data_IF_838006165597
#
_entry.id   IF_838006165597
#
_cell.length_a   1.000
_cell.length_b   1.000
_cell.length_c   1.000
_cell.angle_alpha   90.00
_cell.angle_beta   90.00
_cell.angle_gamma   90.00
#
_symmetry.space_group_name_H-M   'P 1'
#
loop_
_entity.id
_entity.type
_entity.pdbx_description
1 polymer ?
#
# COMPACT_ATOMS: atom_id res chain seq x y z
N UNK A 1 1.04 -11.61 -24.31
CA UNK A 1 -0.01 -10.07 -24.47
C UNK A 1 0.26 -9.79 -22.92
N UNK A 2 1.04 -8.62 -22.54
CA UNK A 2 1.10 -8.23 -21.37
C UNK A 2 -0.02 -6.87 -21.33
N UNK A 3 -0.68 -7.19 -20.36
CA UNK A 3 -1.20 -6.07 -20.15
C UNK A 3 -0.98 -5.08 -18.56
N UNK A 4 -0.96 -3.63 -19.38
CA UNK A 4 0.13 -2.71 -18.53
C UNK A 4 0.08 -2.47 -16.89
N UNK A 5 -1.12 -3.28 -16.74
CA UNK A 5 -1.27 -3.62 -15.41
C UNK A 5 -0.78 -5.03 -14.75
N UNK A 6 -0.31 -4.55 -14.05
CA UNK A 6 1.01 -6.52 -13.26
C UNK A 6 0.53 -6.08 -11.74
N UNK A 7 -0.48 -7.03 -11.64
CA UNK A 7 -0.28 -6.97 -10.13
C UNK A 7 0.88 -8.31 -9.35
N UNK A 8 1.74 -7.95 -8.54
CA UNK A 8 2.79 -8.88 -8.73
C UNK A 8 2.50 -9.74 -7.35
N UNK A 9 1.30 -9.59 -6.22
CA UNK A 9 1.08 -10.08 -5.26
C UNK A 9 -0.53 -10.04 -5.53
N UNK A 10 -1.81 -10.31 -5.76
CA UNK A 10 -3.09 -10.55 -5.10
C UNK A 10 -2.85 -11.07 -3.95
N UNK A 11 -3.22 -10.62 -2.69
CA UNK A 11 -3.16 -11.46 -1.29
C UNK A 11 -4.61 -12.00 -0.72
N UNK A 12 -5.85 -11.20 -1.28
CA UNK A 12 -7.24 -11.51 -0.80
C UNK A 12 -7.18 -11.48 0.76
N UNK A 13 -6.07 -11.04 1.30
CA UNK A 13 -6.25 -10.93 2.54
C UNK A 13 -5.97 -8.99 3.18
N UNK A 14 -6.41 -8.95 4.15
CA UNK A 14 -6.13 -7.73 4.91
C UNK A 14 -4.57 -7.28 5.25
N UNK A 15 -4.49 -6.20 5.36
CA UNK A 15 -2.41 -6.44 5.24
C UNK A 15 -2.04 -6.61 6.21
N UNK A 16 -2.64 -6.70 7.85
CA UNK A 16 -2.14 -7.47 8.45
C UNK A 16 -1.86 -9.36 8.53
N UNK A 17 -2.84 -9.73 7.85
CA UNK A 17 -2.44 -11.39 7.48
C UNK A 17 -0.96 -11.69 6.36
N UNK A 18 -0.49 -10.50 6.03
CA UNK A 18 0.44 -10.60 4.88
C UNK A 18 1.31 -11.20 5.71
N UNK A 19 1.99 -12.22 4.77
CA UNK A 19 3.12 -13.17 6.04
C UNK A 19 4.81 -12.21 5.46
N UNK A 20 4.98 -11.70 6.71
CA UNK A 20 6.49 -11.30 6.59
C UNK A 20 7.69 -12.40 5.64
N UNK A 21 7.49 -13.52 6.24
CA UNK A 21 8.50 -14.64 5.51
C UNK A 21 8.22 -14.82 4.10
N UNK A 22 6.85 -14.82 3.25
CA UNK A 22 6.55 -14.49 1.99
C UNK A 22 7.15 -13.45 1.26
N UNK A 23 7.07 -12.51 2.09
CA UNK A 23 7.97 -11.23 1.99
C UNK A 23 9.25 -10.66 1.46
N UNK A 24 9.88 -11.82 2.60
CA UNK A 24 11.63 -11.63 2.46
C UNK A 24 11.62 -12.92 1.13
N UNK A 25 10.64 -13.89 1.09
CA UNK A 25 11.05 -14.69 -0.04
C UNK A 25 11.32 -14.07 -1.27
N UNK A 26 9.91 -13.02 -1.52
CA UNK A 26 10.57 -12.41 -2.88
C UNK A 26 11.16 -11.02 -2.62
N UNK A 27 12.23 -11.34 -1.84
CA UNK A 27 13.46 -10.21 -1.96
C UNK A 27 12.98 -8.91 -1.47
N UNK A 28 12.00 -8.55 -0.97
CA UNK A 28 11.47 -7.15 -0.12
C UNK A 28 11.87 -7.07 0.48
N UNK A 29 12.56 -5.66 0.92
CA UNK A 29 13.39 -5.12 1.66
C UNK A 29 12.79 -3.92 2.29
N UNK A 30 12.16 -3.30 1.25
CA UNK A 30 11.47 -1.97 1.62
C UNK A 30 9.91 -1.69 1.49
N UNK A 31 8.70 -1.28 1.79
CA UNK A 31 7.66 -1.30 1.82
C UNK A 31 7.14 -0.04 1.58
N UNK A 32 6.56 0.30 0.51
CA UNK A 32 5.73 1.48 0.65
C UNK A 32 4.15 1.33 1.03
N UNK A 33 3.52 1.99 1.79
CA UNK A 33 2.23 1.40 2.20
C UNK A 33 1.49 2.71 2.59
N UNK A 34 0.54 2.22 1.66
CA UNK A 34 -0.70 3.18 1.61
C UNK A 34 -1.64 2.96 3.08
N UNK A 35 -2.10 4.25 3.33
CA UNK A 35 -2.95 4.34 5.05
C UNK A 35 -4.56 4.16 4.23
N UNK A 36 -4.97 4.95 3.46
CA UNK A 36 -6.54 5.20 3.92
C UNK A 36 -7.25 4.11 2.93
N UNK A 37 -8.14 3.03 3.12
CA UNK A 37 -8.23 1.74 3.08
C UNK A 37 -7.53 0.48 3.36
N UNK A 38 -6.33 0.80 3.61
CA UNK A 38 -5.08 0.10 3.58
C UNK A 38 -5.02 0.08 5.45
N UNK A 39 -4.24 0.74 6.07
CA UNK A 39 -3.98 0.28 7.35
C UNK A 39 -5.34 1.09 8.34
N UNK A 40 -5.97 1.67 8.00
CA UNK A 40 -7.01 2.08 8.39
C UNK A 40 -8.46 3.09 7.10
N UNK A 41 -9.52 2.73 7.82
CA UNK A 41 -10.54 3.05 7.00
C UNK A 41 -10.35 4.41 6.79
N UNK A 42 -11.22 5.19 5.88
CA UNK A 42 -10.94 6.46 5.31
C UNK A 42 -11.60 7.35 6.09
N UNK A 43 -12.84 7.15 6.80
CA UNK A 43 -13.84 7.79 7.91
C UNK A 43 -13.13 7.83 9.39
N UNK A 44 -11.88 6.90 9.50
CA UNK A 44 -11.27 6.88 10.84
C UNK A 44 -10.02 7.24 10.59
N UNK A 45 -9.13 7.72 12.41
CA UNK A 45 -7.76 7.69 12.33
C UNK A 45 -7.80 6.56 13.47
N UNK A 46 -8.44 5.59 13.99
CA UNK A 46 -8.31 4.65 14.76
C UNK A 46 -7.29 3.35 14.06
N UNK A 47 -6.46 3.10 14.49
CA UNK A 47 -5.78 2.40 13.46
C UNK A 47 -5.62 0.83 14.51
N UNK A 48 -6.49 -0.12 14.05
CA UNK A 48 -6.76 -1.52 14.78
C UNK A 48 -5.45 -2.10 15.17
N UNK A 49 -5.51 -2.85 16.49
CA UNK A 49 -4.71 -3.85 17.08
C UNK A 49 -3.55 -4.49 16.21
N UNK A 50 -4.35 -5.29 15.35
CA UNK A 50 -3.82 -6.34 14.45
C UNK A 50 -2.58 -5.52 13.39
N UNK A 51 -3.14 -4.39 12.72
CA UNK A 51 -2.12 -4.03 11.89
C UNK A 51 -1.48 -3.12 13.01
N UNK A 52 -1.43 -2.13 13.87
CA UNK A 52 -0.23 -2.12 15.15
C UNK A 52 0.68 -3.11 15.21
N UNK A 53 0.25 -4.16 15.45
CA UNK A 53 1.09 -5.57 15.42
C UNK A 53 1.88 -5.94 14.35
N UNK A 54 0.76 -6.13 13.22
CA UNK A 54 1.74 -5.64 12.28
C UNK A 54 2.62 -5.78 11.53
N UNK A 55 2.53 -4.32 11.56
CA UNK A 55 3.82 -2.72 11.59
C UNK A 55 4.85 -3.52 12.54
N UNK A 56 4.77 -3.37 14.19
CA UNK A 56 5.85 -3.23 14.65
C UNK A 56 7.14 -4.87 14.26
N UNK A 57 5.87 -5.81 13.83
CA UNK A 57 6.44 -7.01 13.21
C UNK A 57 7.70 -6.89 12.71
N UNK A 58 6.95 -6.13 11.18
CA UNK A 58 7.32 -5.84 9.46
C UNK A 58 8.97 -5.42 9.69
N UNK A 59 8.89 -4.38 10.86
CA UNK A 59 9.62 -3.16 11.10
C UNK A 59 11.17 -4.01 11.30
N UNK A 60 10.62 -4.94 11.74
CA UNK A 60 12.17 -6.30 12.27
C UNK A 60 12.75 -6.50 10.96
N UNK A 61 12.12 -6.53 9.86
CA UNK A 61 12.43 -7.30 8.81
C UNK A 61 12.62 -6.34 7.38
N UNK A 62 12.21 -5.28 7.41
CA UNK A 62 11.80 -4.32 6.05
C UNK A 62 11.72 -2.77 6.71
N UNK A 63 12.48 -1.67 5.74
CA UNK A 63 11.89 -0.36 6.12
C UNK A 63 10.89 -0.06 5.59
N UNK A 64 10.01 0.53 6.54
CA UNK A 64 8.29 1.07 5.93
C UNK A 64 8.59 2.38 5.79
N UNK A 65 7.77 2.84 4.84
CA UNK A 65 7.53 4.00 4.46
C UNK A 65 5.79 4.41 4.05
N UNK A 66 5.49 5.30 4.84
CA UNK A 66 4.13 5.52 4.42
C UNK A 66 3.71 6.49 3.31
N UNK A 67 2.38 6.37 2.24
CA UNK A 67 2.35 7.37 1.33
C UNK A 67 0.40 6.98 0.86
N UNK A 68 0.38 8.52 0.76
CA UNK A 68 -1.00 8.44 0.94
C UNK A 68 -1.61 9.70 -0.45
N UNK A 69 -2.66 9.11 -0.83
CA UNK A 69 -3.32 10.29 -1.73
C UNK A 69 -4.03 11.72 -1.01
N UNK A 70 -4.16 10.60 0.45
CA UNK A 70 -4.88 12.48 1.15
C UNK A 70 -4.28 13.36 1.12
N UNK A 71 -5.09 14.95 0.97
CA UNK A 71 -4.45 16.02 1.08
C UNK A 71 -4.16 16.37 2.67
N UNK A 72 -4.92 15.60 3.68
CA UNK A 72 -5.18 16.42 4.74
C UNK A 72 -3.66 15.79 5.62
N UNK A 73 -2.51 16.44 5.42
CA UNK A 73 -0.92 16.39 6.28
C UNK A 73 -1.65 16.20 7.96
N UNK A 74 -2.44 16.51 8.14
CA UNK A 74 -3.39 17.04 9.55
C UNK A 74 -3.22 15.50 10.26
N UNK A 75 -4.09 14.13 9.06
CA UNK A 75 -4.50 13.46 9.42
C UNK A 75 -3.24 12.50 8.94
N UNK A 76 -2.15 12.23 8.14
CA UNK A 76 -1.16 11.36 7.22
C UNK A 76 -0.30 11.84 8.68
N UNK A 77 -0.18 12.87 9.40
CA UNK A 77 0.74 12.93 10.18
C UNK A 77 0.54 12.54 11.75
N UNK A 78 -0.72 12.54 12.17
CA UNK A 78 -1.16 11.55 13.36
C UNK A 78 -0.78 10.49 12.96
N UNK A 79 -1.07 9.46 11.60
CA UNK A 79 -0.99 8.38 11.95
C UNK A 79 0.29 8.05 11.48
N UNK A 80 1.15 8.73 11.01
CA UNK A 80 2.57 8.41 11.20
C UNK A 80 3.15 8.49 12.29
N UNK A 81 2.79 9.29 13.30
CA UNK A 81 3.33 9.61 14.52
C UNK A 81 3.04 8.34 15.27
N UNK A 82 1.88 7.88 14.91
CA UNK A 82 1.27 6.83 16.09
C UNK A 82 2.20 5.64 15.28
N UNK A 83 2.40 5.23 14.17
CA UNK A 83 3.08 4.17 13.75
C UNK A 83 4.63 4.44 13.93
N UNK A 84 5.14 5.82 14.10
CA UNK A 84 6.67 6.05 13.94
C UNK A 84 7.25 5.79 12.93
N UNK A 85 6.49 6.27 11.74
CA UNK A 85 7.23 6.03 10.15
C UNK A 85 7.33 7.13 9.54
N UNK A 86 7.98 7.61 8.39
CA UNK A 86 8.42 8.53 7.35
C UNK A 86 7.22 8.84 6.73
N UNK A 87 7.03 9.82 6.10
CA UNK A 87 5.53 9.40 5.45
C UNK A 87 5.81 10.64 4.22
N UNK A 88 4.92 10.31 3.02
CA UNK A 88 4.55 11.14 1.90
C UNK A 88 2.73 11.49 2.30
N UNK A 89 2.59 13.08 2.02
CA UNK A 89 0.67 12.33 2.08
C UNK A 89 0.73 13.60 0.28
N UNK A 90 -0.74 13.49 0.16
CA UNK A 90 -0.93 14.22 -1.38
C UNK A 90 -0.17 13.56 -2.69
N UNK A 91 0.15 12.04 -2.42
CA UNK A 91 0.93 11.32 -3.34
C UNK A 91 0.43 11.33 -5.05
N UNK A 92 -0.05 11.80 -5.20
CA UNK A 92 -1.37 11.89 -6.29
C UNK A 92 -1.10 10.59 -7.70
N UNK A 93 -1.05 9.47 -7.17
CA UNK A 93 -1.23 8.46 -7.18
C UNK A 93 -2.77 8.26 -8.22
N UNK A 94 -2.47 7.78 -9.51
CA UNK A 94 -1.20 7.38 -9.82
C UNK A 94 -0.03 7.55 -10.76
N UNK A 95 0.22 8.86 -10.28
CA UNK A 95 1.17 10.14 -10.85
C UNK A 95 2.54 9.30 -9.85
N UNK A 96 3.88 9.24 -10.22
CA UNK A 96 4.82 9.00 -10.04
C UNK A 96 5.83 9.79 -9.24
N UNK A 97 5.91 10.75 -9.38
CA UNK A 97 6.71 11.93 -8.67
C UNK A 97 6.80 12.19 -7.29
N UNK A 98 5.74 11.86 -7.06
CA UNK A 98 5.97 11.72 -4.66
C UNK A 98 6.68 10.49 -4.76
N UNK A 99 6.10 9.47 -5.24
CA UNK A 99 6.04 8.21 -5.29
C UNK A 99 7.85 7.94 -5.59
N UNK A 100 8.25 8.04 -6.64
CA UNK A 100 10.09 8.41 -6.94
C UNK A 100 10.93 8.85 -6.14
N UNK A 101 10.43 10.31 -5.43
CA UNK A 101 11.00 10.86 -4.54
C UNK A 101 11.23 9.93 -3.38
N UNK A 102 9.60 9.53 -2.98
CA UNK A 102 9.97 8.03 -1.61
C UNK A 102 10.85 7.06 -2.16
N UNK A 103 10.68 6.28 -3.15
CA UNK A 103 11.70 5.39 -3.68
C UNK A 103 13.77 5.89 -3.26
N UNK A 104 13.77 7.02 -3.60
CA UNK A 104 14.67 7.98 -3.74
C UNK A 104 15.53 8.11 -1.87
N UNK A 105 14.40 8.43 -1.29
CA UNK A 105 14.37 8.89 0.07
C UNK A 105 14.88 7.53 0.70
N UNK A 106 14.30 6.04 0.31
CA UNK A 106 14.36 5.04 1.15
C UNK A 106 15.77 3.64 0.67
N UNK A 107 16.16 4.43 -0.22
CA UNK A 107 17.83 4.06 -1.06
C UNK A 107 17.82 3.00 -1.28
N UNK A 108 16.48 1.87 -1.55
CA UNK A 108 16.68 0.56 -2.29
C UNK A 108 16.12 0.94 -3.56
N UNK A 109 17.14 -0.72 -4.30
CA UNK A 109 16.56 -0.66 -6.08
C UNK A 109 15.49 -0.82 -5.73
N UNK A 110 14.52 -0.91 -7.18
CA UNK A 110 12.89 -1.06 -7.49
C UNK A 110 12.66 -2.35 -7.21
N UNK A 111 14.16 -3.38 -7.69
CA UNK A 111 13.65 -4.76 -7.60
C UNK A 111 13.08 -4.87 -6.25
N UNK A 112 13.81 -4.44 -4.94
CA UNK A 112 13.95 -4.43 -3.36
C UNK A 112 12.49 -3.88 -2.92
N UNK A 113 11.85 -3.28 -3.78
CA UNK A 113 10.33 -2.13 -3.27
C UNK A 113 9.32 -2.94 -3.33
N UNK A 114 8.46 -2.56 -2.53
CA UNK A 114 6.98 -3.39 -2.80
C UNK A 114 6.05 -1.93 -2.76
N UNK A 115 4.84 -1.70 -3.30
CA UNK A 115 4.09 -0.92 -2.79
C UNK A 115 3.10 -1.87 -2.93
N UNK A 116 2.01 -1.76 -0.89
CA UNK A 116 1.00 -2.45 -0.68
C UNK A 116 -0.50 -0.96 -0.32
N UNK A 117 -1.32 -1.79 -1.22
CA UNK A 117 -2.78 -0.80 -0.98
C UNK A 117 -3.65 -1.53 -1.51
N UNK A 118 -4.95 -0.73 -1.26
CA UNK A 118 -6.27 -1.70 -1.63
C UNK A 118 -6.97 -1.14 -3.37
N UNK A 119 -6.04 -0.42 -4.17
CA UNK A 119 -6.59 0.39 -4.88
C UNK A 119 -6.19 0.12 -6.44
N UNK A 120 -6.39 -0.82 -7.58
CA UNK A 120 -5.69 -1.13 -9.03
C UNK A 120 -5.61 0.28 -9.41
N UNK A 121 -6.32 1.43 -9.43
CA UNK A 121 -6.15 2.80 -10.22
C UNK A 121 -5.35 3.74 -9.74
N UNK A 122 -4.76 3.65 -8.54
CA UNK A 122 -3.67 4.06 -7.46
C UNK A 122 -2.44 3.28 -7.43
N UNK A 123 -2.65 2.34 -6.27
CA UNK A 123 -1.58 1.72 -5.90
C UNK A 123 -0.73 0.97 -6.56
N UNK A 124 -1.31 -0.04 -7.49
CA UNK A 124 -1.20 -1.25 -8.31
C UNK A 124 -0.35 -0.01 -9.20
N UNK A 125 -1.05 0.80 -10.34
CA UNK A 125 -0.54 1.24 -11.42
C UNK A 125 0.49 1.80 -11.01
N UNK A 126 0.26 3.17 -9.89
CA UNK A 126 1.93 3.91 -9.55
C UNK A 126 3.16 2.74 -9.89
N UNK A 127 3.15 1.70 -8.77
CA UNK A 127 4.06 0.61 -8.22
C UNK A 127 4.78 0.32 -9.81
N UNK A 128 3.75 -0.05 -10.80
CA UNK A 128 4.04 -0.40 -12.14
C UNK A 128 4.97 0.97 -12.89
N UNK A 129 4.17 1.82 -12.60
CA UNK A 129 4.92 3.05 -12.99
C UNK A 129 6.14 3.33 -12.90
N UNK A 130 6.38 2.74 -11.81
CA UNK A 130 7.93 2.98 -10.80
C UNK A 130 8.72 1.77 -10.83
N UNK A 131 8.12 0.84 -11.57
CA UNK A 131 8.53 -0.52 -11.62
C UNK A 131 9.26 -0.90 -10.59
N UNK A 132 8.57 -0.98 -9.85
CA UNK A 132 8.37 -1.42 -8.15
C UNK A 132 7.23 -2.74 -7.95
N UNK A 133 7.48 -3.63 -7.20
CA UNK A 133 6.55 -4.56 -6.90
C UNK A 133 5.65 -4.10 -6.25
N UNK A 134 3.63 -5.06 -6.98
CA UNK A 134 2.49 -4.12 -5.99
C UNK A 134 2.14 -5.44 -5.95
N UNK A 135 1.50 -5.28 -4.37
CA UNK A 135 0.75 -6.07 -3.32
C UNK A 135 -0.77 -5.45 -3.05
N UNK A 136 -1.67 -6.20 -3.75
CA UNK A 136 -2.97 -5.64 -3.47
C UNK A 136 -3.51 -6.79 -2.45
N UNK A 137 -4.15 -5.68 -1.42
CA UNK A 137 -4.92 -6.19 -0.09
C UNK A 137 -6.01 -5.93 0.12
N UNK A 138 -7.00 -6.70 1.37
CA UNK A 138 -8.12 -6.24 1.02
C UNK A 138 -8.50 -4.67 1.37
N UNK A 139 -9.64 -4.18 1.08
CA UNK A 139 -9.79 -3.23 2.09
C UNK A 139 -10.48 -3.14 3.34
N UNK A 140 -9.72 -2.41 4.13
CA UNK A 140 -10.38 -2.03 6.16
C UNK A 140 -11.87 -1.18 6.23
N UNK A 141 -12.65 -1.88 6.98
CA UNK A 141 -13.82 -1.04 7.39
C UNK A 141 -13.35 -0.23 8.57
N UNK A 142 -14.37 0.44 9.40
CA UNK A 142 -14.23 1.22 10.38
C UNK A 142 -13.53 0.67 11.33
N UNK A 143 -14.26 -0.70 11.87
CA UNK A 143 -13.38 -1.05 12.75
C UNK A 143 -12.14 -2.10 12.64
N UNK A 144 -11.53 -2.00 11.59
CA UNK A 144 -10.30 -2.48 10.97
C UNK A 144 -10.55 -3.93 10.70
N UNK A 145 -11.81 -4.41 9.85
CA UNK A 145 -11.86 -5.73 9.58
C UNK A 145 -11.85 -5.46 8.18
N UNK A 146 -11.66 -6.70 7.63
CA UNK A 146 -11.74 -6.47 5.65
C UNK A 146 -13.03 -6.46 5.39
N UNK A 147 -13.60 -5.33 4.32
CA UNK A 147 -15.01 -5.55 3.67
C UNK A 147 -14.97 -6.53 2.63
N UNK A 148 -16.26 -7.60 3.33
CA UNK A 148 -16.72 -8.37 2.63
C UNK A 148 -17.14 -8.10 0.82
N UNK A 149 -17.12 -7.34 0.75
CA UNK A 149 -17.61 -6.26 -0.60
C UNK A 149 -17.64 -5.10 -0.61
N UNK A 150 -16.43 -4.87 -1.77
CA UNK A 150 -15.38 -4.32 -2.39
C UNK A 150 -15.84 -3.43 -3.71
N UNK A 151 -17.39 -2.91 -4.06
CA UNK A 151 -18.02 -2.64 -5.35
C UNK A 151 -16.43 -1.86 -6.12
N UNK A 152 -16.21 -0.76 -5.70
CA UNK A 152 -15.00 0.17 -6.11
C UNK A 152 -13.79 -0.68 -6.58
N UNK A 153 -13.28 -2.26 -6.15
CA UNK A 153 -12.21 -2.93 -6.32
C UNK A 153 -12.63 -3.75 -7.22
N UNK A 154 -14.16 -4.12 -7.66
CA UNK A 154 -14.42 -5.09 -8.29
C UNK A 154 -14.47 -4.47 -9.83
N UNK A 155 -14.91 -3.20 -9.88
CA UNK A 155 -14.81 -2.52 -11.18
C UNK A 155 -13.80 -2.11 -11.50
N UNK A 156 -12.72 -1.65 -10.71
CA UNK A 156 -11.56 -1.65 -10.78
C UNK A 156 -10.92 -2.96 -11.85
N UNK A 157 -10.75 -3.71 -11.24
CA UNK A 157 -10.45 -5.13 -11.60
C UNK A 157 -10.81 -5.45 -13.42
N UNK A 158 -12.66 -5.29 -13.10
CA UNK A 158 -13.16 -5.44 -14.86
C UNK A 158 -12.77 -4.28 -16.24
N UNK A 159 -12.27 -3.39 -15.41
CA UNK A 159 -11.81 -1.69 -16.43
C UNK A 159 -10.16 -2.40 -16.36
N UNK A 160 -9.68 -2.60 -15.93
CA UNK A 160 -8.41 -3.44 -16.08
C UNK A 160 -8.16 -4.21 -16.71
N UNK A 161 -9.01 -5.57 -17.31
CA UNK A 161 -9.14 -6.58 -18.04
C UNK A 161 -9.25 -5.54 -19.33
N UNK A 162 -9.70 -4.29 -19.45
CA UNK A 162 -9.76 -4.11 -21.01
C UNK A 162 -8.58 -2.75 -21.72
N UNK A 163 -7.99 -2.66 -20.31
CA UNK A 163 -6.87 -1.52 -20.64
C UNK A 163 -5.52 -2.40 -20.69
N UNK A 164 -5.41 -2.73 -22.45
CA UNK A 164 -4.21 -3.07 -22.76
C UNK A 164 -3.40 -2.30 -23.40
#
# INVERSE_FOLDING_TARGET
MNSLIRITWESNLPIYEISQSELQKKGIQCLLIDIDGTLVSRKSTKIANAVKKWISESKKYFSLYLISNNPSKKRIAKIAKELKLKYKYNASKPRKNVTLSAIKEVGFESKNIAIIGDRIFTDIIVGNRCNIKTILVKRLNRDGFPIKFNLTLKIEKLISFFIK
#
